data_IF_238918145828
#
_entry.id   IF_238918145828
#
_cell.length_a   1.000
_cell.length_b   1.000
_cell.length_c   1.000
_cell.angle_alpha   90.00
_cell.angle_beta   90.00
_cell.angle_gamma   90.00
#
_symmetry.space_group_name_H-M   'P 1'
#
loop_
_entity.id
_entity.type
_entity.pdbx_description
1 polymer ?
#
# COMPACT_ATOMS: atom_id res chain seq x y z
N UNK A 1 -20.72 -28.30 26.71
CA UNK A 1 -20.16 -27.67 27.16
C UNK A 1 -18.43 -28.71 27.70
N UNK A 2 -17.08 -27.41 26.95
CA UNK A 2 -15.88 -27.90 27.13
C UNK A 2 -15.53 -26.23 27.44
N UNK A 3 -14.30 -26.03 28.34
CA UNK A 3 -14.23 -24.11 28.31
C UNK A 3 -12.89 -24.08 27.47
N UNK A 4 -13.37 -23.08 26.35
CA UNK A 4 -12.49 -22.53 26.07
C UNK A 4 -11.56 -21.52 26.59
N UNK A 5 -10.14 -21.54 26.89
CA UNK A 5 -9.67 -20.32 27.48
C UNK A 5 -8.22 -21.22 28.26
N UNK A 6 -6.87 -21.41 26.95
CA UNK A 6 -5.94 -21.08 27.65
C UNK A 6 -5.16 -21.29 26.03
N UNK A 7 -4.69 -20.10 25.40
CA UNK A 7 -3.81 -19.77 24.28
C UNK A 7 -3.31 -18.10 24.67
N UNK A 8 -3.70 -17.14 25.57
CA UNK A 8 -3.20 -16.23 25.86
C UNK A 8 -2.44 -16.29 27.46
N UNK A 9 -1.48 -16.77 27.53
CA UNK A 9 -0.62 -16.82 28.38
C UNK A 9 0.81 -16.69 28.21
N UNK A 10 1.48 -16.17 26.88
CA UNK A 10 2.71 -16.61 27.23
C UNK A 10 3.67 -15.51 26.78
N UNK A 11 3.09 -14.36 26.88
CA UNK A 11 3.96 -13.29 26.40
C UNK A 11 4.00 -11.81 27.41
N UNK A 12 4.56 -12.75 28.44
CA UNK A 12 4.54 -11.03 29.49
C UNK A 12 5.34 -12.28 31.06
N UNK A 13 6.97 -12.19 30.68
CA UNK A 13 7.66 -12.38 31.72
C UNK A 13 9.38 -12.21 31.15
N UNK A 14 9.81 -11.51 29.96
CA UNK A 14 10.97 -11.12 30.02
C UNK A 14 11.44 -10.52 31.39
N UNK A 15 12.27 -11.67 32.16
CA UNK A 15 13.28 -10.80 33.10
C UNK A 15 13.69 -9.44 33.14
N UNK A 16 13.43 -8.31 33.95
CA UNK A 16 14.58 -7.03 33.96
C UNK A 16 16.15 -8.13 33.80
N UNK A 17 16.20 -7.48 32.92
CA UNK A 17 18.05 -7.50 32.84
C UNK A 17 18.28 -9.11 31.95
N UNK A 18 17.43 -9.70 31.37
CA UNK A 18 17.92 -10.94 30.38
C UNK A 18 19.29 -9.69 29.04
N UNK A 19 20.31 -10.38 28.70
CA UNK A 19 20.56 -9.59 27.28
C UNK A 19 19.75 -9.46 26.45
N UNK A 20 19.09 -8.36 25.93
CA UNK A 20 19.13 -8.36 24.80
C UNK A 20 19.50 -8.31 23.87
N UNK A 21 19.16 -9.39 22.78
CA UNK A 21 20.18 -10.66 21.42
C UNK A 21 20.52 -8.93 20.48
N UNK A 22 21.87 -10.29 20.32
CA UNK A 22 22.29 -8.98 18.94
C UNK A 22 21.61 -8.79 17.84
N UNK A 23 20.79 -8.99 17.57
CA UNK A 23 19.56 -8.89 16.52
C UNK A 23 18.37 -7.80 16.87
N UNK A 24 17.90 -7.73 18.12
CA UNK A 24 17.70 -6.33 18.89
C UNK A 24 18.14 -5.25 18.81
N UNK A 25 19.92 -5.13 19.20
CA UNK A 25 20.40 -3.91 19.19
C UNK A 25 20.59 -3.69 17.76
N UNK A 26 20.95 -4.48 17.06
CA UNK A 26 21.10 -3.96 15.48
C UNK A 26 19.77 -3.65 14.78
N UNK A 27 18.42 -4.06 15.09
CA UNK A 27 17.58 -3.27 14.82
C UNK A 27 17.23 -1.94 15.35
N UNK A 28 17.34 -2.01 16.81
CA UNK A 28 17.02 -0.06 17.41
C UNK A 28 18.49 0.62 16.65
N UNK A 29 19.19 -0.07 16.54
CA UNK A 29 20.55 1.16 15.37
C UNK A 29 20.17 1.63 14.34
N UNK A 30 19.26 0.08 13.58
CA UNK A 30 19.03 0.56 12.14
C UNK A 30 18.17 1.48 12.46
N UNK A 31 16.75 1.27 12.87
CA UNK A 31 15.50 2.50 13.41
C UNK A 31 16.53 3.60 13.89
N UNK A 32 17.46 3.96 14.29
CA UNK A 32 17.99 5.28 14.99
C UNK A 32 18.59 5.82 13.39
N UNK A 33 18.68 5.07 12.16
CA UNK A 33 19.49 5.62 11.46
C UNK A 33 18.47 5.52 10.50
N UNK A 34 17.13 5.51 10.56
CA UNK A 34 16.09 5.65 9.52
C UNK A 34 15.52 6.80 9.40
N UNK A 35 15.63 7.14 8.24
CA UNK A 35 15.10 8.58 7.42
C UNK A 35 13.56 8.04 6.46
N UNK A 36 12.75 8.62 6.91
CA UNK A 36 11.32 8.64 6.14
C UNK A 36 11.05 9.41 5.15
N UNK A 37 10.78 9.08 4.17
CA UNK A 37 10.61 9.93 2.84
C UNK A 37 9.07 9.83 2.40
N UNK A 38 7.99 11.20 2.27
CA UNK A 38 7.01 10.45 1.77
C UNK A 38 6.69 10.89 0.51
N UNK A 39 5.57 10.28 -0.23
CA UNK A 39 5.43 10.22 -1.10
C UNK A 39 5.34 11.96 -1.94
N UNK A 40 4.07 12.89 -1.12
CA UNK A 40 3.42 13.71 -1.63
C UNK A 40 4.68 14.86 -1.17
N UNK A 41 6.18 14.94 -0.68
CA UNK A 41 6.58 15.60 -0.36
C UNK A 41 7.95 16.00 -1.48
N UNK A 42 8.49 17.13 -2.16
CA UNK A 42 9.04 17.21 -2.96
C UNK A 42 10.37 17.56 -2.27
N UNK A 43 11.62 16.92 -2.85
CA UNK A 43 12.88 16.78 -2.55
C UNK A 43 13.96 17.99 -3.74
N UNK A 44 13.73 19.00 -3.56
CA UNK A 44 14.23 20.16 -4.35
C UNK A 44 13.39 20.54 -5.28
N UNK A 45 13.48 19.98 -6.58
CA UNK A 45 13.12 20.02 -7.54
C UNK A 45 12.07 19.04 -8.11
N UNK A 46 12.43 17.91 -7.49
CA UNK A 46 11.95 16.72 -8.15
C UNK A 46 10.99 15.81 -6.70
N UNK A 47 10.17 14.88 -7.01
CA UNK A 47 9.61 14.19 -6.41
C UNK A 47 10.44 12.59 -6.72
N UNK A 48 10.70 11.81 -5.64
CA UNK A 48 11.06 10.42 -5.93
C UNK A 48 10.00 9.44 -6.62
N UNK A 49 10.25 8.65 -7.39
CA UNK A 49 9.76 7.58 -8.19
C UNK A 49 9.16 6.48 -7.75
N UNK A 50 8.15 6.95 -6.88
CA UNK A 50 7.85 5.98 -5.81
C UNK A 50 6.90 4.52 -6.23
N UNK A 51 6.51 4.72 -8.13
CA UNK A 51 5.99 3.47 -8.35
C UNK A 51 7.09 2.52 -8.94
N UNK A 52 8.07 3.29 -9.31
CA UNK A 52 9.47 2.33 -9.60
C UNK A 52 10.33 2.03 -8.46
N UNK A 53 10.06 2.46 -7.81
CA UNK A 53 10.75 2.49 -6.17
C UNK A 53 10.07 0.89 -5.45
N UNK A 54 8.54 0.90 -5.59
CA UNK A 54 7.65 -0.14 -5.17
C UNK A 54 7.98 -1.34 -6.26
N UNK A 55 8.39 -1.48 -7.61
CA UNK A 55 8.53 -2.42 -8.25
C UNK A 55 9.63 -2.60 -8.14
N UNK A 56 10.70 -2.16 -7.92
CA UNK A 56 12.43 -2.20 -7.95
C UNK A 56 12.50 -3.45 -6.35
N UNK A 57 11.46 -2.58 -5.34
CA UNK A 57 11.64 -3.45 -3.65
C UNK A 57 10.92 -4.59 -3.73
N UNK A 58 10.23 -5.16 -4.58
CA UNK A 58 9.46 -6.33 -4.83
C UNK A 58 8.04 -6.19 -4.33
N UNK A 59 7.34 -4.90 -3.81
CA UNK A 59 5.87 -4.61 -3.45
C UNK A 59 5.08 -4.57 -4.41
N UNK A 60 5.14 -4.26 -5.45
CA UNK A 60 4.41 -4.87 -6.78
C UNK A 60 4.74 -5.03 -8.30
N UNK A 61 4.01 -5.35 -9.74
CA UNK A 61 4.85 -5.27 -10.68
C UNK A 61 3.80 -3.65 -11.27
N UNK A 62 4.69 -3.04 -11.99
CA UNK A 62 4.42 -1.73 -12.67
C UNK A 62 3.66 -2.54 -13.88
N UNK A 63 2.00 -2.26 -14.00
CA UNK A 63 1.26 -2.00 -15.45
C UNK A 63 1.60 -1.53 -15.97
N UNK A 64 1.00 -1.42 -17.46
CA UNK A 64 1.24 -0.71 -18.17
C UNK A 64 0.16 0.61 -18.24
N UNK A 65 -0.65 0.71 -17.26
CA UNK A 65 -1.54 1.47 -16.92
C UNK A 65 -0.86 2.53 -16.06
N UNK A 66 0.65 2.27 -15.53
CA UNK A 66 1.59 2.74 -14.68
C UNK A 66 1.03 2.95 -13.33
N UNK A 67 0.11 1.89 -13.10
CA UNK A 67 -0.30 1.82 -11.62
C UNK A 67 0.63 0.29 -11.77
N UNK A 68 0.82 0.54 -9.80
CA UNK A 68 1.56 -0.42 -9.53
C UNK A 68 0.82 -1.59 -8.93
N UNK A 69 0.58 -2.66 -9.25
CA UNK A 69 -0.35 -3.89 -8.90
C UNK A 69 0.24 -4.49 -8.07
N UNK A 70 -0.33 -5.03 -6.44
CA UNK A 70 -0.14 -5.75 -5.15
C UNK A 70 -0.85 -6.97 -5.75
N UNK A 71 0.08 -8.41 -5.57
CA UNK A 71 -0.42 -9.33 -5.70
C UNK A 71 -1.96 -10.21 -4.89
N UNK A 72 -1.72 -9.24 -3.66
CA UNK A 72 -3.47 -9.40 -3.00
C UNK A 72 -3.88 -8.56 -3.08
N UNK A 73 -3.71 -7.10 -2.89
CA UNK A 73 -4.58 -6.11 -3.22
C UNK A 73 -4.95 -5.15 -4.30
N UNK A 74 -4.11 -5.61 -5.76
CA UNK A 74 -4.36 -5.12 -6.64
C UNK A 74 -3.82 -4.02 -6.62
N UNK A 75 -4.73 -3.07 -7.64
CA UNK A 75 -4.51 -1.71 -7.59
C UNK A 75 -4.87 -0.87 -6.25
N UNK A 76 -5.58 -1.62 -5.38
CA UNK A 76 -6.40 -0.49 -4.55
C UNK A 76 -5.73 -0.33 -3.40
N UNK A 77 -4.49 0.40 -3.48
CA UNK A 77 -3.49 0.60 -2.59
C UNK A 77 -3.14 2.04 -2.71
N UNK A 78 -2.31 2.68 -1.99
CA UNK A 78 -1.79 3.49 -2.10
C UNK A 78 -0.39 3.66 -1.59
N UNK A 79 0.78 4.04 -2.14
CA UNK A 79 2.46 4.38 -1.64
C UNK A 79 2.40 5.86 -0.98
N UNK A 80 2.89 5.62 0.26
CA UNK A 80 2.71 6.68 1.53
C UNK A 80 4.10 7.28 1.36
N UNK A 81 4.99 5.92 2.36
CA UNK A 81 6.57 6.85 2.66
C UNK A 81 7.58 5.23 1.95
N UNK A 82 8.94 5.56 1.77
CA UNK A 82 9.71 4.84 1.57
C UNK A 82 10.41 5.24 3.31
N UNK A 83 11.04 4.00 3.61
CA UNK A 83 12.03 4.38 4.87
C UNK A 83 13.11 3.56 4.21
N UNK A 84 14.27 4.76 4.27
CA UNK A 84 15.71 4.87 4.23
C UNK A 84 16.56 4.14 5.31
N UNK A 85 17.11 3.17 5.23
CA UNK A 85 17.95 2.55 6.47
C UNK A 85 19.72 2.08 5.34
N UNK A 86 20.55 3.04 6.29
CA UNK A 86 22.17 2.04 5.12
C UNK A 86 21.87 0.51 5.52
N UNK A 87 22.93 0.31 4.30
CA UNK A 87 22.90 -0.72 4.03
C UNK A 87 22.81 -1.22 2.66
N UNK A 88 22.94 -2.62 2.43
CA UNK A 88 22.97 -3.56 1.10
C UNK A 88 21.41 -3.58 1.30
N UNK A 89 20.55 -3.41 -0.24
CA UNK A 89 19.16 -4.04 -0.16
C UNK A 89 19.11 -5.46 -0.37
N UNK A 90 18.49 -5.71 0.41
CA UNK A 90 18.02 -6.89 0.36
C UNK A 90 17.92 -8.01 -0.67
N UNK A 91 18.14 -9.00 -1.70
CA UNK A 91 17.97 -9.35 -3.05
C UNK A 91 15.83 -9.87 -3.10
N UNK A 92 16.06 -9.29 -3.80
CA UNK A 92 14.25 -9.40 -3.77
C UNK A 92 13.96 -9.77 -5.49
N UNK A 93 12.82 -10.63 -5.86
CA UNK A 93 12.55 -11.57 -6.87
C UNK A 93 11.79 -10.39 -7.53
N UNK A 94 11.43 -9.99 -8.50
CA UNK A 94 11.01 -9.50 -9.49
C UNK A 94 9.35 -9.90 -9.28
N UNK A 95 8.29 -9.22 -8.85
CA UNK A 95 6.71 -9.77 -8.94
C UNK A 95 6.06 -10.13 -10.35
N UNK A 96 5.88 -10.73 -11.04
CA UNK A 96 5.06 -11.34 -12.03
C UNK A 96 4.04 -10.25 -12.02
N UNK A 97 3.47 -9.80 -13.03
CA UNK A 97 2.70 -9.15 -13.76
C UNK A 97 1.14 -9.55 -13.23
N UNK A 98 0.70 -9.32 -11.95
CA UNK A 98 -0.48 -10.53 -11.30
C UNK A 98 -2.06 -9.78 -11.99
N UNK A 99 -1.82 -8.48 -12.84
CA UNK A 99 -2.34 -8.20 -13.35
C UNK A 99 -3.00 -8.66 -14.77
N UNK A 100 -3.93 -9.16 -15.28
CA UNK A 100 -4.69 -9.86 -16.47
C UNK A 100 -5.36 -9.52 -17.56
N UNK A 101 -5.51 -7.85 -17.04
CA UNK A 101 -6.79 -6.91 -17.99
C UNK A 101 -6.00 -7.29 -19.33
N UNK A 102 -4.77 -7.66 -19.72
CA UNK A 102 -4.52 -7.49 -20.66
C UNK A 102 -4.77 -5.70 -21.62
N UNK A 103 -4.99 -5.67 -22.84
CA UNK A 103 -5.63 -4.67 -23.84
C UNK A 103 -6.61 -3.58 -23.05
N UNK A 104 -7.51 -4.05 -21.70
CA UNK A 104 -8.63 -3.11 -21.01
C UNK A 104 -8.10 -2.20 -20.15
N UNK A 105 -6.66 -2.42 -19.80
CA UNK A 105 -5.89 -1.65 -18.56
C UNK A 105 -5.50 -0.36 -19.57
N UNK A 106 -4.85 -0.71 -20.89
CA UNK A 106 -4.44 -0.01 -21.52
C UNK A 106 -5.68 1.43 -22.27
N UNK A 107 -6.97 0.43 -22.67
CA UNK A 107 -7.94 1.48 -23.31
C UNK A 107 -8.41 2.44 -21.72
N UNK A 108 -8.46 1.50 -20.75
CA UNK A 108 -8.94 2.40 -19.49
C UNK A 108 -7.75 3.84 -19.57
N UNK A 109 -6.15 3.60 -19.22
CA UNK A 109 -5.66 4.19 -19.06
C UNK A 109 -6.05 5.51 -20.45
N UNK A 110 -6.13 5.51 -22.15
CA UNK A 110 -5.97 6.12 -22.79
C UNK A 110 -7.40 7.38 -22.71
N UNK A 111 -8.26 6.23 -22.38
CA UNK A 111 -9.80 7.19 -21.97
C UNK A 111 -9.54 8.15 -21.07
N UNK A 112 -8.97 7.55 -19.46
CA UNK A 112 -8.41 8.64 -18.75
C UNK A 112 -7.77 9.90 -18.84
N UNK A 113 -7.16 9.42 -19.85
CA UNK A 113 -5.70 10.99 -20.18
C UNK A 113 -6.18 11.63 -20.97
N UNK A 114 -7.60 11.56 -21.75
CA UNK A 114 -8.06 12.72 -22.20
C UNK A 114 -9.95 12.99 -21.58
N UNK A 115 -10.14 12.86 -20.61
CA UNK A 115 -11.11 13.05 -19.26
C UNK A 115 -10.76 13.82 -18.62
N UNK A 116 -11.77 14.67 -17.75
CA UNK A 116 -11.86 15.50 -16.97
C UNK A 116 -12.49 14.65 -15.56
N UNK A 117 -13.01 13.54 -16.49
CA UNK A 117 -13.98 13.01 -15.50
C UNK A 117 -12.95 12.03 -14.11
N UNK A 118 -13.33 11.76 -13.23
CA UNK A 118 -12.37 11.44 -11.74
C UNK A 118 -12.78 10.10 -12.30
N UNK A 119 -14.12 9.28 -12.55
CA UNK A 119 -14.47 8.20 -12.70
C UNK A 119 -13.86 7.61 -14.19
N UNK A 120 -13.74 8.07 -14.74
CA UNK A 120 -12.85 7.90 -16.37
C UNK A 120 -11.05 7.40 -15.22
N UNK A 121 -10.90 8.31 -14.25
CA UNK A 121 -9.65 7.59 -13.47
C UNK A 121 -10.12 6.30 -12.60
N UNK A 122 -11.12 6.32 -12.07
CA UNK A 122 -11.40 4.90 -11.83
C UNK A 122 -11.32 4.07 -12.09
N UNK A 123 -12.08 3.81 -13.33
CA UNK A 123 -12.11 3.14 -14.79
C UNK A 123 -10.94 2.60 -14.60
N UNK A 124 -9.67 3.14 -14.59
CA UNK A 124 -8.12 2.65 -15.07
C UNK A 124 -7.81 1.41 -13.70
N UNK A 125 -8.25 2.00 -12.64
CA UNK A 125 -7.92 1.04 -11.25
C UNK A 125 -8.68 -0.35 -11.42
N UNK A 126 -10.25 0.09 -11.84
CA UNK A 126 -11.55 -1.19 -12.16
C UNK A 126 -10.78 -2.32 -13.24
N UNK A 127 -10.43 -1.51 -14.25
CA UNK A 127 -9.89 -2.51 -15.41
C UNK A 127 -9.01 -3.97 -14.82
N UNK A 128 -8.72 -3.69 -14.03
CA UNK A 128 -7.36 -4.98 -13.41
C UNK A 128 -8.36 -6.05 -12.81
N UNK A 129 -8.22 -7.30 -13.04
CA UNK A 129 -8.91 -8.42 -12.32
C UNK A 129 -8.66 -8.70 -10.78
N UNK A 130 -7.73 -8.30 -10.44
CA UNK A 130 -7.56 -8.28 -9.02
C UNK A 130 -8.29 -7.00 -8.36
N UNK A 131 -9.46 -7.05 -8.33
CA UNK A 131 -10.57 -6.27 -7.18
C UNK A 131 -10.83 -6.97 -6.21
N UNK A 132 -10.62 -8.15 -5.42
CA UNK A 132 -11.28 -8.61 -4.12
C UNK A 132 -10.90 -7.69 -2.93
N UNK A 133 -10.14 -6.73 -2.84
CA UNK A 133 -9.76 -5.69 -1.80
C UNK A 133 -9.94 -4.24 -2.46
N UNK A 134 -11.05 -4.19 -3.28
CA UNK A 134 -11.62 -3.11 -3.76
C UNK A 134 -11.90 -2.15 -2.59
N UNK A 135 -11.20 -0.24 -2.91
CA UNK A 135 -11.89 0.04 -1.81
C UNK A 135 -13.63 0.53 -1.48
N UNK A 136 -14.11 0.21 -0.31
CA UNK A 136 -15.35 0.98 -0.62
C UNK A 136 -15.86 2.38 -1.10
N UNK A 137 -17.33 2.39 -1.93
CA UNK A 137 -17.72 3.26 -2.66
C UNK A 137 -17.04 4.91 -1.64
N UNK A 138 -17.76 4.67 -0.68
CA UNK A 138 -17.32 5.77 0.82
C UNK A 138 -16.13 6.65 0.33
N UNK A 139 -15.18 5.33 0.28
CA UNK A 139 -13.72 5.70 0.59
C UNK A 139 -13.20 5.84 -1.03
N UNK A 140 -13.34 5.46 -2.06
CA UNK A 140 -13.51 6.21 -3.31
C UNK A 140 -13.94 7.42 -3.95
N UNK A 141 -14.94 7.68 -3.41
CA UNK A 141 -15.49 8.92 -3.38
C UNK A 141 -15.03 10.00 -2.61
N UNK A 142 -14.57 9.61 -1.49
CA UNK A 142 -13.60 10.40 -0.94
C UNK A 142 -12.30 10.89 -1.43
N UNK A 143 -11.83 9.75 -1.78
CA UNK A 143 -10.47 9.90 -2.70
C UNK A 143 -10.43 10.92 -4.02
N UNK A 144 -11.24 10.93 -4.80
CA UNK A 144 -11.69 11.31 -6.18
C UNK A 144 -12.25 12.44 -6.01
N UNK A 145 -13.12 13.29 -5.04
CA UNK A 145 -14.14 14.24 -4.88
C UNK A 145 -13.52 15.02 -3.50
N UNK A 146 -12.92 14.41 -2.30
CA UNK A 146 -12.79 14.93 -1.16
C UNK A 146 -13.61 15.46 -0.43
N UNK A 147 -14.91 14.99 -0.98
CA UNK A 147 -16.23 14.79 -0.07
C UNK A 147 -16.28 13.60 1.16
N UNK A 148 -16.47 13.75 2.35
CA UNK A 148 -16.99 12.95 3.10
C UNK A 148 -18.27 12.72 3.00
N UNK A 149 -19.16 11.56 3.14
CA UNK A 149 -20.27 11.52 3.14
C UNK A 149 -19.89 10.39 4.64
N UNK A 150 -20.57 10.68 5.68
CA UNK A 150 -21.00 9.60 7.06
C UNK A 150 -21.62 8.79 6.31
N UNK A 151 -21.15 7.01 6.87
CA UNK A 151 -22.11 6.53 6.98
C UNK A 151 -23.59 6.02 6.88
N UNK A 152 -24.55 6.21 6.56
CA UNK A 152 -25.88 6.01 6.74
C UNK A 152 -26.62 5.86 8.28
N UNK A 153 -25.66 4.85 8.94
CA UNK A 153 -25.43 4.14 10.17
C UNK A 153 -25.76 5.27 11.39
N UNK A 154 -24.22 6.16 10.70
CA UNK A 154 -24.01 7.25 11.57
C UNK A 154 -25.02 8.20 11.96
N UNK A 155 -25.93 8.32 10.93
CA UNK A 155 -27.08 9.90 10.90
C UNK A 155 -27.75 9.62 11.76
N UNK A 156 -28.19 8.52 12.30
CA UNK A 156 -29.26 8.17 13.21
C UNK A 156 -30.56 8.12 12.34
N UNK A 157 -31.38 7.52 13.28
CA UNK A 157 -32.54 7.02 12.44
C UNK A 157 -33.74 8.28 12.37
N UNK A 158 -34.59 9.21 11.74
CA UNK A 158 -35.07 9.90 11.99
C UNK A 158 -35.73 10.22 13.48
#
# INVERSE_FOLDING_TARGET
GAPVGSAHREYESARPGAPVGSAHREYEAAVTRSQPVYAHAGHGEAFLPFTRLAAATGLGALAASHLVIHPIYGPWFALRAVILVDGDPPVRAPIASPCTCGSACKTALVSALVSASWESWLAVRNACSLRAWRYSDEQIQFHYTRQWIPPVEDLGSP
#
